data_IF_334992545768
#
_entry.id   IF_334992545768
#
_cell.length_a   1.000
_cell.length_b   1.000
_cell.length_c   1.000
_cell.angle_alpha   90.00
_cell.angle_beta   90.00
_cell.angle_gamma   90.00
#
_symmetry.space_group_name_H-M   'P 1'
#
loop_
_entity.id
_entity.type
_entity.pdbx_description
1 polymer ?
#
# COMPACT_ATOMS: atom_id res chain seq x y z
N UNK A 1 29.10 13.07 -10.52
CA UNK A 1 29.52 13.36 -12.08
C UNK A 1 28.28 13.43 -13.06
N UNK A 2 28.37 14.21 -14.16
CA UNK A 2 27.11 13.94 -15.26
C UNK A 2 26.37 12.86 -15.34
N UNK A 3 27.61 11.59 -15.21
CA UNK A 3 27.41 10.20 -15.34
C UNK A 3 27.44 9.19 -14.39
N UNK A 4 27.03 10.04 -13.31
CA UNK A 4 26.91 9.48 -12.11
C UNK A 4 25.74 7.89 -11.80
N UNK A 5 25.18 6.78 -12.00
CA UNK A 5 24.38 6.29 -11.76
C UNK A 5 23.31 7.08 -10.65
N UNK A 6 23.86 7.32 -9.47
CA UNK A 6 22.63 7.81 -8.87
C UNK A 6 21.91 8.88 -9.38
N UNK A 7 22.75 10.05 -9.90
CA UNK A 7 22.39 11.22 -10.55
C UNK A 7 21.62 11.21 -11.99
N UNK A 8 22.03 9.90 -12.38
CA UNK A 8 20.68 9.93 -13.46
C UNK A 8 19.49 8.90 -13.22
N UNK A 9 19.50 8.36 -11.84
CA UNK A 9 18.27 7.35 -11.61
C UNK A 9 17.57 8.31 -11.01
N UNK A 10 17.99 9.69 -10.09
CA UNK A 10 17.30 10.69 -9.38
C UNK A 10 16.51 11.45 -10.48
N UNK A 11 17.84 11.57 -11.80
CA UNK A 11 16.79 12.70 -12.56
C UNK A 11 16.16 12.11 -13.32
N UNK A 12 16.08 10.88 -13.39
CA UNK A 12 14.69 9.93 -14.23
C UNK A 12 13.91 10.21 -13.59
N UNK A 13 13.67 9.97 -12.34
CA UNK A 13 12.67 9.92 -11.17
C UNK A 13 11.88 11.21 -11.03
N UNK A 14 12.31 11.82 -11.54
CA UNK A 14 11.93 13.45 -11.00
C UNK A 14 11.29 13.98 -12.74
N UNK A 15 11.92 13.53 -13.52
CA UNK A 15 11.24 13.56 -14.86
C UNK A 15 9.95 12.84 -14.70
N UNK A 16 9.71 11.64 -15.04
CA UNK A 16 8.77 10.74 -14.20
C UNK A 16 7.67 11.44 -13.69
N UNK A 17 8.10 11.62 -12.43
CA UNK A 17 6.68 12.42 -11.43
C UNK A 17 6.17 13.36 -12.41
N UNK A 18 7.18 14.30 -13.00
CA UNK A 18 6.86 15.60 -13.37
C UNK A 18 5.80 15.35 -14.67
N UNK A 19 6.14 14.01 -15.73
CA UNK A 19 5.27 13.82 -16.58
C UNK A 19 3.74 13.33 -16.18
N UNK A 20 3.61 12.43 -15.11
CA UNK A 20 2.30 12.18 -14.46
C UNK A 20 1.60 13.60 -13.82
N UNK A 21 1.95 14.38 -13.30
CA UNK A 21 1.39 15.62 -13.22
C UNK A 21 0.94 16.79 -14.40
N UNK A 22 1.58 15.91 -15.33
CA UNK A 22 1.02 16.87 -16.43
C UNK A 22 -0.51 16.63 -16.89
N UNK A 23 -1.25 17.79 -17.83
CA UNK A 23 -2.24 17.37 -18.82
C UNK A 23 -1.84 16.59 -19.79
N UNK A 24 -0.33 16.34 -20.76
CA UNK A 24 -0.37 15.93 -21.69
C UNK A 24 0.49 14.52 -21.16
N UNK A 25 0.39 13.92 -20.00
CA UNK A 25 1.11 12.91 -19.68
C UNK A 25 1.64 12.10 -20.35
N UNK A 26 1.16 11.31 -21.56
CA UNK A 26 0.99 10.57 -22.35
C UNK A 26 2.64 11.04 -23.27
N UNK A 27 2.36 11.73 -24.00
CA UNK A 27 3.48 12.41 -24.88
C UNK A 27 4.66 12.84 -24.15
N UNK A 28 4.51 13.35 -22.60
CA UNK A 28 5.52 13.46 -21.59
C UNK A 28 6.43 12.22 -21.31
N UNK A 29 5.78 11.62 -21.12
CA UNK A 29 6.09 9.84 -20.23
C UNK A 29 6.82 9.36 -21.44
N UNK A 30 6.56 9.07 -22.73
CA UNK A 30 7.27 9.08 -24.11
C UNK A 30 8.80 9.58 -23.89
N UNK A 31 8.35 10.96 -23.95
CA UNK A 31 9.85 11.75 -24.04
C UNK A 31 10.46 11.35 -22.59
N UNK A 32 10.65 10.66 -21.56
CA UNK A 32 11.25 10.21 -20.51
C UNK A 32 11.92 8.99 -20.63
N UNK A 33 11.26 7.97 -21.53
CA UNK A 33 11.75 6.98 -22.12
C UNK A 33 13.70 6.51 -21.61
N UNK A 34 13.84 7.66 -22.61
CA UNK A 34 15.54 7.46 -22.83
C UNK A 34 16.50 8.02 -21.25
N UNK A 35 15.80 8.70 -20.44
CA UNK A 35 16.02 9.29 -19.07
C UNK A 35 16.73 7.40 -18.35
N UNK A 36 15.48 6.78 -18.42
CA UNK A 36 14.96 5.71 -17.78
C UNK A 36 16.11 4.59 -18.55
N UNK A 37 16.08 4.34 -19.43
CA UNK A 37 17.11 3.30 -19.90
C UNK A 37 18.25 3.72 -19.49
N UNK A 38 19.14 5.18 -19.68
CA UNK A 38 20.08 6.12 -19.39
C UNK A 38 21.01 5.58 -17.95
N UNK A 39 19.32 5.68 -17.17
CA UNK A 39 19.63 5.16 -15.74
C UNK A 39 20.49 3.32 -15.39
N UNK A 40 19.31 2.50 -15.81
CA UNK A 40 19.30 1.52 -16.37
C UNK A 40 20.72 0.76 -16.64
N UNK A 41 21.33 1.83 -17.89
CA UNK A 41 22.71 1.03 -18.10
C UNK A 41 23.62 1.56 -17.74
N UNK A 42 23.55 2.31 -16.53
CA UNK A 42 24.75 3.21 -15.65
C UNK A 42 24.90 2.24 -14.71
N UNK A 43 23.85 1.16 -14.11
CA UNK A 43 23.96 0.42 -13.28
C UNK A 43 23.12 -0.75 -13.62
N UNK A 44 23.55 -1.24 -14.10
CA UNK A 44 22.83 -3.31 -15.28
C UNK A 44 22.28 -3.41 -13.66
N UNK A 45 22.85 -3.58 -12.61
CA UNK A 45 22.14 -4.51 -11.44
C UNK A 45 20.89 -3.91 -10.14
N UNK A 46 21.41 -2.43 -10.48
CA UNK A 46 20.28 -1.78 -9.79
C UNK A 46 18.76 -1.91 -10.35
N UNK A 47 17.73 -2.31 -9.51
CA UNK A 47 16.33 -2.43 -9.80
C UNK A 47 16.02 -1.75 -10.40
N UNK A 48 15.89 -0.40 -9.53
CA UNK A 48 15.23 0.89 -9.17
C UNK A 48 14.76 1.61 -10.23
N UNK A 49 15.54 1.83 -11.70
CA UNK A 49 15.19 1.88 -12.74
C UNK A 49 14.46 1.17 -13.87
N UNK A 50 13.99 0.22 -13.26
CA UNK A 50 13.08 -0.87 -13.58
C UNK A 50 11.69 -0.67 -12.73
N UNK A 51 12.12 -0.22 -11.76
CA UNK A 51 10.46 0.32 -11.26
C UNK A 51 9.85 1.18 -11.85
N UNK A 52 11.00 2.54 -12.23
CA UNK A 52 10.28 3.54 -12.66
C UNK A 52 9.84 3.31 -14.22
N UNK A 53 10.57 2.12 -14.94
CA UNK A 53 10.01 1.64 -16.30
C UNK A 53 8.94 1.31 -15.87
N UNK A 54 8.08 0.29 -15.08
CA UNK A 54 7.19 -0.50 -15.04
C UNK A 54 6.06 0.90 -14.97
N UNK A 55 6.76 1.68 -14.44
CA UNK A 55 5.88 2.94 -13.60
C UNK A 55 4.97 3.77 -15.22
N UNK A 56 6.44 4.09 -15.85
CA UNK A 56 6.41 4.98 -16.86
C UNK A 56 5.39 4.18 -17.81
N UNK A 57 5.63 2.65 -18.26
CA UNK A 57 4.66 1.65 -19.10
C UNK A 57 3.00 2.06 -18.86
N UNK A 58 3.00 1.43 -17.61
CA UNK A 58 1.48 2.48 -17.17
C UNK A 58 0.91 3.54 -17.67
N UNK A 59 1.51 4.17 -17.53
CA UNK A 59 1.16 6.14 -17.54
C UNK A 59 1.32 6.07 -19.68
N UNK A 60 2.31 5.49 -19.94
CA UNK A 60 2.35 6.01 -21.53
C UNK A 60 1.61 4.57 -22.34
N UNK A 61 0.38 3.78 -22.01
CA UNK A 61 -0.05 2.77 -22.66
C UNK A 61 0.78 2.23 -23.06
N UNK A 62 1.61 1.47 -22.59
CA UNK A 62 2.56 0.31 -23.19
C UNK A 62 1.60 -1.23 -23.22
N UNK A 63 1.71 -1.87 -24.31
CA UNK A 63 1.28 -3.10 -24.44
C UNK A 63 1.76 -4.10 -23.25
N UNK A 64 1.06 -5.24 -23.04
CA UNK A 64 1.20 -6.14 -22.36
C UNK A 64 2.54 -6.66 -22.18
N UNK A 65 3.05 -6.98 -23.50
CA UNK A 65 4.22 -7.59 -24.31
C UNK A 65 5.30 -6.76 -24.00
N UNK A 66 4.92 -5.04 -23.86
CA UNK A 66 6.33 -4.76 -23.40
C UNK A 66 5.98 -4.57 -21.69
N UNK A 67 5.16 -4.52 -21.19
CA UNK A 67 5.36 -4.74 -19.62
C UNK A 67 5.64 -5.90 -19.44
N UNK A 68 5.77 -7.19 -19.99
CA UNK A 68 6.36 -8.03 -19.35
C UNK A 68 7.79 -8.16 -19.73
N UNK A 69 8.06 -7.50 -20.81
CA UNK A 69 10.12 -7.36 -21.01
C UNK A 69 10.30 -6.44 -19.83
N UNK A 70 9.79 -6.13 -19.41
CA UNK A 70 10.52 -5.00 -17.99
C UNK A 70 10.17 -5.45 -17.14
N UNK A 71 8.72 -6.44 -16.87
CA UNK A 71 8.74 -6.86 -15.39
C UNK A 71 9.88 -7.89 -15.50
N UNK A 72 9.92 -8.57 -16.59
CA UNK A 72 11.52 -9.87 -16.69
C UNK A 72 12.99 -9.34 -15.61
N UNK A 73 12.93 -7.83 -16.73
CA UNK A 73 14.53 -7.31 -16.10
C UNK A 73 14.30 -6.95 -14.63
N UNK A 74 13.53 -6.34 -14.30
CA UNK A 74 13.27 -6.17 -12.80
C UNK A 74 13.21 -7.06 -11.95
N UNK A 75 12.57 -8.33 -12.14
CA UNK A 75 12.77 -10.00 -11.56
C UNK A 75 13.90 -10.53 -11.52
N UNK A 76 14.64 -10.03 -12.92
CA UNK A 76 16.38 -10.83 -12.51
C UNK A 76 17.16 -9.86 -11.93
N UNK A 77 16.87 -8.85 -11.54
CA UNK A 77 17.85 -7.95 -11.00
C UNK A 77 17.40 -8.22 -9.18
N UNK A 78 16.34 -8.15 -8.99
CA UNK A 78 15.91 -7.79 -7.39
C UNK A 78 13.76 -9.29 -7.58
N UNK A 79 14.03 -10.30 -7.34
CA UNK A 79 12.92 -10.83 -7.60
C UNK A 79 11.59 -10.33 -6.37
N UNK A 80 12.43 -9.55 -5.28
CA UNK A 80 11.89 -8.88 -4.24
C UNK A 80 11.54 -8.00 -4.00
N UNK A 81 12.02 -6.72 -5.11
CA UNK A 81 12.15 -5.32 -4.88
C UNK A 81 10.81 -4.52 -4.47
N UNK A 82 10.79 -4.50 -3.40
CA UNK A 82 8.67 -3.97 -3.39
C UNK A 82 8.65 -3.09 -4.21
N UNK A 83 8.97 -2.31 -4.33
CA UNK A 83 8.89 -1.04 -5.44
C UNK A 83 8.84 -1.32 -7.30
N UNK A 84 9.32 -2.53 -7.76
CA UNK A 84 8.94 -2.86 -8.95
C UNK A 84 7.57 -3.60 -8.40
N UNK A 85 7.60 -4.85 -7.71
CA UNK A 85 5.86 -5.44 -7.28
C UNK A 85 4.84 -4.15 -7.31
N UNK A 86 5.06 -3.22 -6.65
CA UNK A 86 3.86 -2.49 -6.64
C UNK A 86 3.57 -1.42 -7.78
N UNK A 87 4.81 -1.45 -8.62
CA UNK A 87 4.30 -0.94 -10.19
C UNK A 87 3.81 -1.85 -10.98
N UNK A 88 3.88 -2.96 -10.95
CA UNK A 88 3.62 -3.99 -11.53
C UNK A 88 2.17 -4.40 -11.39
N UNK A 89 1.88 -3.94 -9.82
CA UNK A 89 0.79 -4.18 -9.10
C UNK A 89 -0.25 -3.37 -9.99
N UNK A 90 0.69 -1.65 -10.01
CA UNK A 90 -0.62 -0.72 -10.30
C UNK A 90 -0.84 -0.83 -12.15
N UNK A 91 -0.10 -1.31 -12.71
CA UNK A 91 -0.15 -1.57 -14.23
C UNK A 91 -1.28 -2.54 -14.42
N UNK A 92 -1.28 -3.87 -13.47
CA UNK A 92 -2.06 -4.94 -13.67
C UNK A 92 -3.73 -4.50 -13.00
N UNK A 93 -4.00 -3.54 -12.46
CA UNK A 93 -5.20 -2.61 -11.39
C UNK A 93 -6.23 -2.59 -12.47
N UNK A 94 -7.40 -2.99 -11.87
CA UNK A 94 -8.54 -2.58 -13.06
C UNK A 94 -8.90 -1.09 -13.35
N UNK A 95 -8.06 -0.34 -12.42
CA UNK A 95 -8.21 1.30 -13.24
C UNK A 95 -7.33 2.00 -14.96
N UNK A 96 -6.61 0.34 -15.31
CA UNK A 96 -5.61 0.24 -16.48
C UNK A 96 -5.56 -0.77 -17.10
N UNK A 97 -4.87 -1.87 -16.88
CA UNK A 97 -5.24 -2.62 -17.63
C UNK A 97 -5.51 -3.77 -17.50
N UNK A 98 -5.95 -4.44 -16.52
CA UNK A 98 -6.19 -5.74 -15.73
C UNK A 98 -8.01 -5.75 -15.23
N UNK A 99 -8.34 -6.42 -14.47
CA UNK A 99 -9.14 -6.61 -13.31
C UNK A 99 -9.06 -6.83 -11.60
N UNK A 100 -9.95 -6.63 -10.69
CA UNK A 100 -9.22 -6.51 -9.81
C UNK A 100 -8.88 -8.24 -8.80
N UNK A 101 -9.72 -9.10 -10.04
CA UNK A 101 -8.97 -10.42 -9.96
C UNK A 101 -8.15 -10.74 -10.71
N UNK A 102 -7.47 -10.37 -11.50
CA UNK A 102 -6.37 -10.16 -11.64
C UNK A 102 -4.83 -9.47 -11.07
N UNK A 103 -5.72 -8.70 -10.09
CA UNK A 103 -4.64 -7.69 -9.37
C UNK A 103 -4.22 -8.76 -7.87
N UNK A 104 -5.28 -9.18 -7.61
CA UNK A 104 -5.00 -9.97 -6.27
C UNK A 104 -4.73 -11.01 -6.51
N UNK A 105 -4.87 -11.52 -8.05
CA UNK A 105 -4.26 -13.35 -8.80
C UNK A 105 -2.67 -12.99 -8.18
N UNK A 106 -2.52 -11.88 -9.14
CA UNK A 106 -0.66 -11.67 -9.07
C UNK A 106 -0.17 -11.22 -7.62
N UNK A 107 -0.75 -10.35 -6.84
CA UNK A 107 -0.44 -9.82 -5.40
C UNK A 107 -0.33 -10.79 -4.21
N UNK A 108 -1.32 -12.21 -4.57
CA UNK A 108 -1.18 -13.07 -3.36
C UNK A 108 -0.18 -13.72 -3.95
N UNK A 109 0.35 -14.59 -5.16
CA UNK A 109 1.14 -15.16 -5.97
C UNK A 109 2.40 -14.09 -5.46
N UNK A 110 2.54 -13.19 -5.67
CA UNK A 110 3.67 -12.55 -5.14
C UNK A 110 4.15 -12.80 -3.71
N UNK A 111 3.23 -12.90 -2.77
CA UNK A 111 2.96 -12.37 -1.38
C UNK A 111 3.53 -13.87 -1.06
N UNK A 112 2.90 -15.24 -1.60
CA UNK A 112 3.39 -16.33 -1.46
C UNK A 112 4.65 -16.63 -1.49
N UNK A 113 5.36 -16.03 -3.12
CA UNK A 113 6.53 -16.40 -3.14
C UNK A 113 7.96 -15.52 -2.77
N UNK A 114 7.50 -14.72 -1.59
CA UNK A 114 8.09 -13.74 -1.22
C UNK A 114 9.16 -14.58 -0.37
N UNK A 115 10.40 -13.88 0.70
CA UNK A 115 10.84 -13.98 1.66
C UNK A 115 10.32 -13.88 2.89
N UNK A 116 10.44 -14.67 3.99
CA UNK A 116 10.02 -13.92 5.25
C UNK A 116 10.36 -12.22 5.09
N UNK A 117 9.28 -11.80 6.31
CA UNK A 117 9.56 -10.51 6.62
C UNK A 117 9.27 -9.66 5.65
N UNK A 118 9.40 -10.05 4.07
CA UNK A 118 9.15 -9.03 3.17
C UNK A 118 8.22 -8.16 2.62
N UNK A 119 7.91 -6.82 2.68
CA UNK A 119 7.12 -5.90 2.27
C UNK A 119 6.58 -6.16 1.07
N UNK A 120 7.02 -7.03 0.28
CA UNK A 120 5.69 -8.23 -1.09
C UNK A 120 4.97 -8.61 -0.25
N UNK A 121 4.93 -8.82 1.38
CA UNK A 121 3.71 -10.19 1.63
C UNK A 121 2.93 -8.93 1.59
N UNK A 122 2.91 -7.63 1.84
CA UNK A 122 2.01 -6.61 1.75
C UNK A 122 0.88 -6.31 0.63
N UNK A 123 1.33 -6.93 -0.91
CA UNK A 123 0.95 -6.70 -1.78
C UNK A 123 -0.79 -6.77 -1.64
N UNK A 124 -1.58 -7.65 -1.31
CA UNK A 124 -2.60 -8.51 -1.71
C UNK A 124 -3.43 -7.68 -0.69
N UNK A 125 -2.95 -6.51 0.52
CA UNK A 125 -3.63 -5.35 1.35
C UNK A 125 -3.56 -4.20 0.59
N UNK A 126 -2.70 -3.85 -0.35
CA UNK A 126 -2.27 -2.74 -1.74
C UNK A 126 -3.82 -3.15 -2.80
N UNK A 127 -3.50 -4.27 -3.17
CA UNK A 127 -5.31 -4.68 -4.33
C UNK A 127 -6.21 -4.03 -3.31
N UNK A 128 -6.59 -4.80 -2.21
CA UNK A 128 -7.87 -4.91 -1.58
C UNK A 128 -8.18 -3.48 -1.43
N UNK A 129 -6.78 -2.05 -0.91
CA UNK A 129 -7.23 -0.82 -0.91
C UNK A 129 -7.51 -0.55 -2.14
N UNK A 130 -7.17 -0.75 -3.42
CA UNK A 130 -7.42 -0.51 -4.56
C UNK A 130 -8.91 -0.56 -4.94
N UNK A 131 -9.66 -1.92 -4.46
CA UNK A 131 -10.66 -2.52 -4.54
C UNK A 131 -11.66 -1.13 -3.89
N UNK A 132 -11.01 -0.88 -2.05
CA UNK A 132 -12.55 -0.19 -1.85
C UNK A 132 -12.64 1.01 -2.08
N UNK A 133 -11.71 1.51 -3.11
CA UNK A 133 -11.39 3.45 -3.70
C UNK A 133 -12.10 3.08 -4.87
N UNK A 134 -12.40 2.12 -5.42
CA UNK A 134 -13.69 1.67 -6.97
C UNK A 134 -14.88 1.34 -6.12
N UNK A 135 -16.20 2.57 -6.15
CA UNK A 135 -17.13 2.22 -5.37
C UNK A 135 -17.79 1.51 -6.56
N UNK A 136 -17.67 1.15 -7.76
CA UNK A 136 -18.60 0.57 -8.70
C UNK A 136 -18.07 -0.71 -8.43
N UNK A 137 -17.30 -1.00 -8.38
CA UNK A 137 -16.59 -2.39 -7.82
C UNK A 137 -16.88 -2.90 -6.25
N UNK A 138 -16.91 -2.25 -5.54
CA UNK A 138 -17.15 -2.45 -4.51
C UNK A 138 -18.92 -2.71 -3.82
N UNK A 139 -19.73 -2.39 -4.97
CA UNK A 139 -20.72 -2.54 -4.93
C UNK A 139 -21.33 -4.01 -5.66
N UNK A 140 -20.53 -4.23 -6.42
CA UNK A 140 -20.85 -5.65 -6.60
C UNK A 140 -20.01 -6.90 -6.06
N UNK A 141 -19.02 -6.37 -5.20
CA UNK A 141 -18.30 -7.47 -4.35
C UNK A 141 -19.09 -8.51 -4.05
N UNK A 142 -17.98 -9.45 -4.11
CA UNK A 142 -18.85 -11.01 -3.75
C UNK A 142 -18.29 -11.22 -2.12
N UNK A 143 -18.60 -12.39 -1.92
CA UNK A 143 -18.25 -13.08 -0.37
C UNK A 143 -16.81 -13.32 -0.51
N UNK A 144 -16.48 -14.00 -1.68
CA UNK A 144 -15.06 -14.35 -2.29
C UNK A 144 -14.09 -13.51 -2.41
N UNK A 145 -14.69 -12.01 -2.64
CA UNK A 145 -13.96 -11.13 -2.58
C UNK A 145 -13.22 -10.19 -1.16
N UNK A 146 -14.49 -10.47 -0.47
CA UNK A 146 -14.53 -10.06 0.87
C UNK A 146 -13.72 -10.58 1.54
N UNK A 147 -13.59 -11.98 1.67
CA UNK A 147 -12.54 -13.27 2.25
C UNK A 147 -11.14 -12.80 1.87
N UNK A 148 -11.00 -12.48 0.68
CA UNK A 148 -9.91 -12.07 0.14
C UNK A 148 -9.30 -11.01 0.51
N UNK A 149 -10.09 -9.65 0.95
CA UNK A 149 -9.58 -8.53 1.63
C UNK A 149 -9.43 -8.40 3.27
N UNK A 150 -9.86 -10.01 3.39
CA UNK A 150 -9.81 -10.02 5.09
C UNK A 150 -8.35 -10.83 5.79
N UNK A 151 -8.12 -11.59 4.65
CA UNK A 151 -7.22 -12.78 4.51
C UNK A 151 -5.67 -11.83 3.60
N UNK A 152 -6.01 -11.05 3.09
CA UNK A 152 -5.23 -10.04 3.21
C UNK A 152 -4.25 -9.06 4.05
N UNK A 153 -5.77 -8.32 5.05
CA UNK A 153 -5.43 -7.56 6.31
C UNK A 153 -4.94 -8.55 7.33
N UNK A 154 -5.65 -10.00 7.93
CA UNK A 154 -4.53 -10.86 7.75
C UNK A 154 -2.98 -11.00 8.34
N UNK A 155 -2.95 -11.17 6.48
CA UNK A 155 -1.43 -11.63 6.36
C UNK A 155 -0.59 -9.82 6.54
N UNK A 156 -1.39 -8.91 6.04
CA UNK A 156 -0.53 -7.67 6.77
C UNK A 156 -0.42 -7.36 8.17
N UNK A 157 -1.16 -7.68 9.13
CA UNK A 157 -0.95 -7.44 10.10
C UNK A 157 0.59 -8.42 10.93
N UNK A 158 0.19 -9.56 10.09
CA UNK A 158 1.46 -10.71 10.63
C UNK A 158 2.73 -9.98 10.30
N UNK A 159 2.87 -9.64 8.99
CA UNK A 159 3.91 -9.00 8.44
C UNK A 159 4.42 -7.25 9.59
N UNK A 160 3.57 -6.43 9.76
CA UNK A 160 3.45 -5.37 10.82
C UNK A 160 3.61 -5.78 12.17
N UNK A 161 3.59 -6.85 12.49
CA UNK A 161 4.00 -7.63 13.69
C UNK A 161 5.60 -7.89 13.96
N UNK A 162 5.72 -8.19 12.75
CA UNK A 162 7.67 -8.65 12.53
C UNK A 162 8.47 -7.13 13.07
N UNK A 163 7.83 -6.09 12.49
CA UNK A 163 8.68 -4.49 12.44
C UNK A 163 8.66 -4.35 13.76
N UNK A 164 9.26 -3.67 14.21
CA UNK A 164 9.51 -2.73 15.85
C UNK A 164 8.52 -1.70 15.65
N UNK A 165 7.71 -1.87 16.92
CA UNK A 165 6.86 -0.25 16.85
C UNK A 165 7.35 0.84 16.22
N UNK A 166 7.37 1.52 15.76
CA UNK A 166 8.04 2.93 15.16
C UNK A 166 8.86 2.72 14.26
N UNK A 167 9.18 1.70 13.54
CA UNK A 167 9.51 1.97 12.40
C UNK A 167 9.45 2.29 10.90
N UNK A 168 10.00 3.19 10.33
CA UNK A 168 9.79 3.97 9.48
C UNK A 168 9.99 3.30 8.09
N UNK A 169 9.91 1.76 8.36
CA UNK A 169 10.57 0.87 6.97
C UNK A 169 9.31 0.18 6.38
N UNK A 170 7.96 0.29 7.29
CA UNK A 170 6.73 -0.46 7.42
C UNK A 170 5.73 0.28 7.20
N UNK A 171 6.07 1.91 7.25
CA UNK A 171 5.31 2.73 7.92
C UNK A 171 4.13 3.00 6.50
N UNK A 172 4.49 2.96 5.12
CA UNK A 172 3.75 3.22 4.41
C UNK A 172 2.40 1.83 4.42
N UNK A 173 3.21 0.54 4.81
CA UNK A 173 2.04 -0.61 4.47
C UNK A 173 1.17 -1.05 5.87
N UNK A 174 1.74 0.21 6.83
CA UNK A 174 0.83 0.28 8.17
C UNK A 174 0.00 1.41 8.01
N UNK A 175 0.22 2.03 7.58
CA UNK A 175 -0.57 3.12 6.68
C UNK A 175 -1.94 2.76 6.42
N UNK A 176 -1.11 2.39 5.07
CA UNK A 176 -2.26 1.17 4.20
C UNK A 176 -3.15 0.35 4.83
N UNK A 177 -2.62 -0.69 5.48
CA UNK A 177 -3.26 -1.49 6.50
C UNK A 177 -4.46 -0.93 7.23
N UNK A 178 -3.98 0.13 7.89
CA UNK A 178 -4.73 0.66 8.62
C UNK A 178 -5.74 1.17 7.89
N UNK A 179 -6.00 1.70 7.04
CA UNK A 179 -6.89 2.03 6.43
C UNK A 179 -8.11 0.82 5.58
N UNK A 180 -7.53 -0.67 5.54
CA UNK A 180 -8.47 -1.40 4.79
C UNK A 180 -9.10 -1.85 6.47
N UNK A 181 -8.29 -1.95 7.28
CA UNK A 181 -9.20 -2.15 8.70
C UNK A 181 -10.09 -1.77 9.04
N UNK A 182 -10.17 0.13 9.02
CA UNK A 182 -11.50 0.63 9.03
C UNK A 182 -12.16 0.83 7.76
N UNK A 183 -11.84 0.41 6.70
CA UNK A 183 -12.95 0.30 5.59
C UNK A 183 -14.09 -0.71 5.74
N UNK A 184 -13.20 -2.28 6.34
CA UNK A 184 -13.43 -3.77 7.02
C UNK A 184 -14.30 -3.03 8.41
N UNK A 185 -14.43 -2.55 8.90
CA UNK A 185 -14.74 -1.88 10.36
C UNK A 185 -14.24 -2.80 11.76
N UNK A 186 -12.89 -3.21 11.70
CA UNK A 186 -11.94 -4.04 12.01
C UNK A 186 -11.12 -2.62 13.08
N UNK A 187 -12.50 -2.20 13.95
CA UNK A 187 -11.55 -0.90 14.83
C UNK A 187 -10.52 -1.63 15.86
N UNK A 188 -10.69 -2.47 16.85
CA UNK A 188 -9.73 -2.78 16.99
C UNK A 188 -8.06 -3.18 16.58
N UNK A 189 -7.99 -3.48 15.69
CA UNK A 189 -6.67 -4.28 15.08
C UNK A 189 -6.23 -2.62 14.48
N UNK A 190 -7.37 -1.93 14.01
CA UNK A 190 -7.16 -1.00 13.62
C UNK A 190 -5.79 0.76 14.54
N UNK A 191 -6.80 0.23 15.47
CA UNK A 191 -6.26 1.17 16.72
C UNK A 191 -4.47 0.46 16.71
N UNK A 192 -4.88 -0.66 17.13
CA UNK A 192 -2.99 -1.25 17.20
C UNK A 192 -2.00 -1.10 16.58
N UNK A 193 -2.14 -0.92 15.15
CA UNK A 193 -1.82 -0.37 13.92
C UNK A 193 -1.44 0.68 14.32
N UNK A 194 -2.38 2.04 14.66
CA UNK A 194 -2.40 3.08 15.20
C UNK A 194 -1.11 3.33 15.93
N UNK A 195 -0.81 2.45 16.68
CA UNK A 195 0.30 2.23 17.87
C UNK A 195 1.81 2.01 17.49
N UNK A 196 1.54 1.17 16.37
CA UNK A 196 2.73 0.36 15.77
C UNK A 196 3.00 1.17 14.74
N UNK A 197 2.48 2.59 14.18
CA UNK A 197 2.89 3.17 13.33
C UNK A 197 3.34 4.56 13.92
N UNK A 198 2.99 4.85 15.57
CA UNK A 198 3.70 6.21 15.82
C UNK A 198 3.38 7.01 15.77
N UNK A 199 4.59 7.77 15.34
CA UNK A 199 4.78 9.05 14.11
C UNK A 199 4.99 9.16 13.07
N UNK A 200 4.79 7.81 12.75
CA UNK A 200 5.10 7.90 10.91
C UNK A 200 3.83 7.82 10.31
N UNK A 201 3.00 9.15 10.12
CA UNK A 201 2.11 9.53 9.46
C UNK A 201 2.44 9.40 7.76
N UNK A 202 1.98 8.84 6.89
CA UNK A 202 2.63 8.94 5.42
C UNK A 202 1.48 8.99 4.28
N UNK A 203 1.61 9.96 3.53
CA UNK A 203 0.81 10.81 2.68
C UNK A 203 -0.13 9.72 1.59
N UNK A 204 0.37 8.73 1.52
CA UNK A 204 -0.37 7.56 0.98
C UNK A 204 -0.42 6.57 2.40
N UNK A 205 -1.69 6.01 2.39
CA UNK A 205 -3.00 6.18 1.35
C UNK A 205 -3.84 6.94 1.80
N UNK A 206 -3.26 8.06 2.65
CA UNK A 206 -4.55 9.26 2.98
C UNK A 206 -4.71 10.17 1.73
N UNK A 207 -3.86 10.66 1.11
CA UNK A 207 -3.85 11.52 -0.08
C UNK A 207 -4.44 10.83 -1.21
N UNK A 208 -4.98 9.92 -1.08
CA UNK A 208 -6.15 8.98 -2.05
C UNK A 208 -7.43 9.09 -1.87
N UNK A 209 -7.73 10.10 -0.84
CA UNK A 209 -8.73 9.69 -0.15
C UNK A 209 -9.45 11.55 0.35
N UNK A 210 -8.38 12.01 0.72
CA UNK A 210 -8.75 13.59 0.93
C UNK A 210 -7.39 14.76 0.47
N UNK A 211 -7.65 15.38 0.49
CA UNK A 211 -6.75 16.99 -0.14
C UNK A 211 -5.50 17.13 1.33
N UNK A 212 -6.20 16.57 2.67
CA UNK A 212 -5.14 16.96 3.80
C UNK A 212 -4.76 15.29 4.17
N UNK A 213 -3.97 14.90 3.83
CA UNK A 213 -3.35 13.53 4.11
C UNK A 213 -3.30 13.89 5.82
N UNK A 214 -2.64 14.33 6.40
CA UNK A 214 -2.37 13.90 7.76
C UNK A 214 -3.47 14.44 8.81
N UNK A 215 -4.25 15.31 8.07
CA UNK A 215 -5.58 15.00 8.99
C UNK A 215 -6.68 14.08 8.69
N UNK A 216 -6.40 13.84 7.89
CA UNK A 216 -7.12 12.61 7.46
C UNK A 216 -6.71 11.00 8.29
N UNK A 217 -5.19 11.19 8.45
CA UNK A 217 -4.73 10.03 9.46
C UNK A 217 -5.71 10.22 11.22
N UNK A 218 -5.12 11.58 11.16
CA UNK A 218 -5.47 11.92 12.32
C UNK A 218 -6.77 11.74 12.91
N UNK A 219 -7.70 12.35 12.37
CA UNK A 219 -9.67 12.08 12.07
C UNK A 219 -9.46 10.28 12.40
N UNK A 220 -8.64 9.93 11.11
CA UNK A 220 -9.04 8.05 11.52
C UNK A 220 -8.56 7.82 12.73
N UNK A 221 -7.56 8.27 13.27
CA UNK A 221 -7.34 7.75 14.61
C UNK A 221 -7.97 8.12 15.97
N UNK A 222 -9.02 8.95 15.52
CA UNK A 222 -9.67 9.86 17.00
C UNK A 222 -10.99 9.02 16.95
N UNK A 223 -11.09 8.64 15.55
CA UNK A 223 -12.70 8.00 15.07
C UNK A 223 -12.43 6.38 15.59
N UNK A 224 -11.40 5.90 15.62
CA UNK A 224 -10.88 4.39 15.94
C UNK A 224 -10.84 3.83 17.40
N UNK A 225 -10.34 5.33 18.06
CA UNK A 225 -10.53 5.35 19.59
C UNK A 225 -11.86 5.44 19.87
N UNK A 226 -12.53 6.24 19.81
CA UNK A 226 -14.18 6.68 19.57
C UNK A 226 -14.74 5.23 19.86
N UNK A 227 -14.63 4.89 18.33
CA UNK A 227 -15.34 3.15 17.83
C UNK A 227 -14.95 2.14 19.15
N UNK A 228 -13.52 1.91 19.45
CA UNK A 228 -13.10 0.85 20.41
C UNK A 228 -13.91 1.23 21.54
N UNK A 229 -14.14 2.49 22.33
CA UNK A 229 -14.63 3.03 23.12
C UNK A 229 -16.30 2.34 23.33
N UNK A 230 -16.74 2.86 22.35
CA UNK A 230 -18.20 2.67 22.35
C UNK A 230 -18.35 0.99 22.46
N UNK A 231 -17.82 0.33 21.52
CA UNK A 231 -17.42 -1.21 21.67
C UNK A 231 -17.56 -1.85 23.33
N UNK A 232 -16.93 -0.83 24.00
CA UNK A 232 -16.17 -2.04 25.21
C UNK A 232 -17.35 -1.58 26.12
N UNK A 233 -17.89 -2.53 26.81
CA UNK A 233 -18.82 -2.76 27.55
C UNK A 233 -18.13 -1.95 28.73
N UNK A 234 -19.04 -0.54 29.36
CA UNK A 234 -18.53 0.07 30.97
C UNK A 234 -18.94 -1.03 31.85
N UNK A 235 -17.59 -1.78 32.50
CA UNK A 235 -17.57 -2.64 33.70
C UNK A 235 -18.72 -1.61 34.45
N UNK A 236 -19.89 -2.34 35.09
CA UNK A 236 -20.58 -2.03 35.96
C UNK A 236 -20.15 -2.13 37.40
N UNK A 237 -19.70 -0.57 37.77
CA UNK A 237 -19.53 -0.63 39.39
C UNK A 237 -21.03 -1.61 40.18
N UNK A 238 -20.68 -2.58 40.19
CA UNK A 238 -21.22 -3.76 41.45
C UNK A 238 -20.29 -3.55 42.29
N UNK A 239 -20.67 -3.18 43.11
CA UNK A 239 -20.42 -3.48 44.48
C UNK A 239 -19.62 -2.83 45.71
N UNK A 240 -20.29 -1.63 45.98
CA UNK A 240 -19.79 -1.00 47.06
C UNK A 240 -21.01 -1.61 47.96
N UNK A 241 -20.41 -2.64 48.33
CA UNK A 241 -21.08 -3.63 49.97
C UNK A 241 -22.08 -2.30 50.57
N UNK A 242 -23.05 -1.97 50.61
CA UNK A 242 -23.73 -1.53 52.23
C UNK A 242 -23.60 -2.47 52.91
N UNK A 243 -22.86 -1.97 53.93
CA UNK A 243 -23.25 -2.93 55.34
C UNK A 243 -24.04 -2.62 55.88
N UNK A 244 -24.84 -3.84 56.11
CA UNK A 244 -26.00 -4.20 56.97
C UNK A 244 -25.69 -4.08 58.24
N UNK A 245 -25.46 -2.83 59.15
CA UNK A 245 -25.32 -2.84 60.61
C UNK A 245 -27.14 -3.09 61.22
N UNK A 246 -26.87 -4.36 61.97
CA UNK A 246 -27.96 -5.12 62.70
C UNK A 246 -28.19 -3.91 63.73
N UNK A 247 -30.04 -3.87 63.64
CA UNK A 247 -30.44 -3.59 65.28
C UNK A 247 -30.81 -5.16 65.96
N UNK A 248 -29.79 -4.93 66.72
CA UNK A 248 -30.58 -5.70 68.56
C UNK A 248 -29.70 -4.41 69.71
#
# INVERSE_FOLDING_TARGET
APRDPDALLVKAELAVRRAWESPARAERLHEVGPLITAAAEADPRDPVPWRLALDHARGSHATHTAFESLWEQAVRRSAHHYGCHVAALRYLSAAWYGSHRECFDFAERAAEDALPDSLVQALPVRAAFALLLDTQALGRTTSVLEDRIDAAADTAIRLSAAYRPGDPWPAEVRNLLTYVLLARGRWAEALDQFTLIGQHATSFPWSSVSDDALGRFLDARDGARLQVASATPLRDRAGRGRPRGHYA
#
